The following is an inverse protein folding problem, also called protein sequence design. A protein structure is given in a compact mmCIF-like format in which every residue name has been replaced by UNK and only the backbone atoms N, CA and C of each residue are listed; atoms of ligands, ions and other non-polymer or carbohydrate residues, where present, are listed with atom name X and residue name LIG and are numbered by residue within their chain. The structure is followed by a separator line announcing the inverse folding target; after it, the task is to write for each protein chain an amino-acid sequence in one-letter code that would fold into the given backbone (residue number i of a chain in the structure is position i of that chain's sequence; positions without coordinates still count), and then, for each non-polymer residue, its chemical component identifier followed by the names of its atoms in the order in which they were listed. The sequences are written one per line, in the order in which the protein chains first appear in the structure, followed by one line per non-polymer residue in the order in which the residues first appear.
data_IF_284313506899
#
_entry.id   IF_284313506899
#
_cell.length_a   1.000
_cell.length_b   1.000
_cell.length_c   1.000
_cell.angle_alpha   90.00
_cell.angle_beta   90.00
_cell.angle_gamma   90.00
#
_symmetry.space_group_name_H-M   'P 1'
#
loop_
_entity.id
_entity.type
_entity.pdbx_description
1 polymer ?
#
# COMPACT_ATOMS: atom_id res chain seq x y z
N UNK A 1 -4.25 25.54 42.05
CA UNK A 1 -4.24 25.06 40.64
C UNK A 1 -3.55 25.15 39.21
N UNK A 2 -2.33 26.03 39.62
CA UNK A 2 -1.16 25.36 38.89
C UNK A 2 -0.66 24.15 38.01
N UNK A 3 -0.86 23.12 39.33
CA UNK A 3 -0.44 22.06 38.90
C UNK A 3 -1.51 20.82 37.74
N UNK A 4 -2.50 20.94 37.98
CA UNK A 4 -3.47 20.31 37.54
C UNK A 4 -3.50 21.06 35.77
N UNK A 5 -3.28 21.89 35.66
CA UNK A 5 -3.54 22.48 34.10
C UNK A 5 -2.00 21.97 33.28
N UNK A 6 -1.19 21.95 34.08
CA UNK A 6 0.25 21.08 33.61
C UNK A 6 0.09 19.38 32.96
N UNK A 7 -0.41 19.17 34.27
CA UNK A 7 -1.25 17.33 33.68
C UNK A 7 -2.14 17.46 32.63
N UNK A 8 -3.00 18.07 32.46
CA UNK A 8 -3.66 18.25 31.89
C UNK A 8 -3.19 18.40 30.03
N UNK A 9 -1.92 19.84 29.91
CA UNK A 9 -1.33 19.68 28.68
C UNK A 9 -0.62 18.72 28.13
N UNK A 10 0.16 17.92 29.65
CA UNK A 10 0.54 16.31 29.15
C UNK A 10 -0.26 15.26 28.64
N UNK A 11 -1.28 15.30 29.22
CA UNK A 11 -2.41 14.00 28.56
C UNK A 11 -2.86 14.77 27.45
N UNK A 12 -2.66 15.79 26.77
CA UNK A 12 -3.38 16.21 25.40
C UNK A 12 -1.82 15.66 24.45
N UNK A 13 -1.01 15.26 24.67
CA UNK A 13 0.20 15.54 23.81
C UNK A 13 0.19 13.62 23.50
N UNK A 14 -0.38 12.99 24.35
CA UNK A 14 -0.48 11.33 24.31
C UNK A 14 -1.50 11.27 22.95
N UNK A 15 -2.37 11.92 22.99
CA UNK A 15 -3.17 11.85 21.61
C UNK A 15 -3.12 12.02 20.16
N UNK A 16 -1.27 12.55 19.91
CA UNK A 16 -0.99 12.81 18.82
C UNK A 16 -0.07 12.14 17.72
N UNK A 17 -0.42 10.93 17.78
CA UNK A 17 0.00 9.71 17.04
C UNK A 17 -0.88 9.45 15.71
N UNK A 18 -1.71 10.07 15.63
CA UNK A 18 -2.88 9.65 14.16
C UNK A 18 -2.16 9.60 13.22
N UNK A 19 -1.40 9.19 12.92
CA UNK A 19 0.17 8.80 11.64
C UNK A 19 -0.29 7.65 11.34
N UNK A 20 -0.85 7.77 9.75
CA UNK A 20 -0.95 6.58 8.79
C UNK A 20 0.17 5.00 9.53
N UNK A 21 -0.24 3.91 10.15
CA UNK A 21 0.55 3.09 9.99
C UNK A 21 0.17 1.94 9.51
N UNK A 22 -0.99 1.50 9.45
CA UNK A 22 -1.56 0.05 9.15
C UNK A 22 -2.50 0.82 7.76
N UNK A 23 -2.21 0.33 6.30
CA UNK A 23 -3.37 0.04 4.85
C UNK A 23 -3.63 -1.19 5.06
N UNK A 24 -5.00 -1.12 4.45
CA UNK A 24 -6.31 -1.97 4.48
C UNK A 24 -6.56 -1.68 3.18
N UNK A 25 -6.41 -2.72 1.93
CA UNK A 25 -6.97 -2.29 0.67
C UNK A 25 -7.88 -3.37 0.68
N UNK A 26 -9.24 -3.21 0.00
CA UNK A 26 -10.28 -3.87 -0.15
C UNK A 26 -10.70 -3.78 -1.85
N UNK A 27 -10.05 -4.95 -2.18
CA UNK A 27 -9.66 -4.91 -3.85
C UNK A 27 -11.04 -4.82 -4.57
N UNK A 28 -12.45 -5.57 -4.19
CA UNK A 28 -13.14 -5.08 -5.06
C UNK A 28 -13.87 -3.94 -4.62
N UNK A 29 -13.45 -3.54 -3.94
CA UNK A 29 -14.13 -1.77 -4.21
C UNK A 29 -13.25 -0.39 -4.42
N UNK A 30 -11.98 -0.90 -4.53
CA UNK A 30 -10.71 -0.20 -4.65
C UNK A 30 -10.81 0.89 -3.46
N UNK A 31 -11.30 0.70 -2.27
CA UNK A 31 -10.74 1.52 -1.12
C UNK A 31 -9.42 0.93 -0.38
N UNK A 32 -9.03 2.05 0.00
CA UNK A 32 -7.90 1.83 0.78
C UNK A 32 -8.47 2.85 2.21
N UNK A 33 -8.21 1.99 3.60
CA UNK A 33 -8.08 2.35 5.01
C UNK A 33 -6.76 2.76 5.62
N UNK A 34 -6.64 3.51 6.37
CA UNK A 34 -4.95 3.77 6.94
C UNK A 34 -5.72 3.91 7.97
N UNK A 35 -4.94 3.11 9.02
CA UNK A 35 -4.99 3.52 10.54
C UNK A 35 -3.75 3.55 11.26
N UNK A 36 -3.90 4.10 12.69
CA UNK A 36 -2.26 4.47 13.52
C UNK A 36 -1.78 2.99 14.15
N UNK A 37 -0.77 3.25 14.42
CA UNK A 37 0.09 2.31 14.81
C UNK A 37 -0.26 1.39 15.33
N UNK A 38 -1.04 2.30 16.94
CA UNK A 38 -2.36 1.68 17.96
C UNK A 38 -3.41 1.07 17.72
N UNK A 39 -3.94 0.94 16.03
CA UNK A 39 -4.75 -0.01 15.89
C UNK A 39 -4.73 -1.25 16.07
N UNK A 40 -6.03 -1.91 16.83
CA UNK A 40 -5.64 -3.53 17.65
C UNK A 40 -6.82 -3.96 15.78
N UNK A 41 -6.01 -4.86 14.98
CA UNK A 41 -6.48 -5.56 13.93
C UNK A 41 -6.70 -6.78 13.92
N UNK A 42 -8.12 -7.46 14.17
CA UNK A 42 -8.61 -8.89 14.22
C UNK A 42 -8.93 -8.93 13.13
N UNK A 43 -8.51 -10.35 12.45
CA UNK A 43 -9.37 -10.97 11.26
C UNK A 43 -9.97 -12.14 11.82
N UNK A 44 -10.99 -12.20 11.42
CA UNK A 44 -12.05 -13.27 11.51
C UNK A 44 -12.50 -13.89 9.90
N UNK A 45 -12.32 -15.12 9.83
CA UNK A 45 -12.44 -16.27 9.26
C UNK A 45 -14.16 -16.42 8.49
N UNK A 46 -14.55 -16.96 7.79
CA UNK A 46 -16.01 -17.38 7.48
C UNK A 46 -16.91 -18.72 8.58
N UNK A 47 -15.86 -19.17 9.54
CA UNK A 47 -15.83 -19.93 10.35
C UNK A 47 -16.07 -19.17 11.68
N UNK A 48 -15.49 -17.90 11.83
CA UNK A 48 -15.91 -17.45 13.15
C UNK A 48 -14.52 -17.06 13.87
N UNK A 49 -13.50 -17.43 13.27
CA UNK A 49 -11.92 -18.05 14.29
C UNK A 49 -11.38 -16.85 13.68
N UNK A 50 -11.16 -16.17 14.86
CA UNK A 50 -10.12 -14.85 14.80
C UNK A 50 -8.51 -14.82 15.34
N UNK A 51 -7.72 -14.11 14.72
CA UNK A 51 -6.28 -13.86 15.32
C UNK A 51 -6.34 -12.73 14.80
N UNK A 52 -5.46 -12.29 16.10
CA UNK A 52 -4.86 -10.85 15.97
C UNK A 52 -3.30 -10.68 15.11
N UNK A 53 -3.47 -9.36 14.22
CA UNK A 53 -2.58 -9.47 13.32
C UNK A 53 -1.50 -8.86 13.90
N UNK A 54 -0.38 -9.53 14.06
CA UNK A 54 1.04 -8.71 14.67
C UNK A 54 1.45 -7.29 13.47
N UNK A 55 1.97 -6.50 14.54
CA UNK A 55 2.41 -6.03 13.86
C UNK A 55 4.01 -6.07 12.66
N UNK A 56 3.77 -5.32 11.93
CA UNK A 56 4.51 -5.26 10.44
C UNK A 56 4.36 -6.39 10.11
N UNK A 57 3.10 -7.64 10.06
CA UNK A 57 2.89 -8.42 9.17
C UNK A 57 2.29 -7.84 7.79
N UNK A 58 2.34 -8.48 7.25
CA UNK A 58 1.77 -8.32 5.43
C UNK A 58 0.80 -9.43 4.71
N UNK A 59 -0.17 -9.55 4.87
CA UNK A 59 -1.06 -10.57 4.56
C UNK A 59 -2.13 -10.12 3.60
N UNK A 60 -1.83 -11.26 2.81
CA UNK A 60 -3.31 -10.96 1.74
C UNK A 60 -4.40 -12.65 1.48
N UNK A 61 -5.75 -11.63 2.09
CA UNK A 61 -6.96 -12.69 2.04
C UNK A 61 -7.60 -12.73 1.17
N UNK A 62 -7.92 -13.90 0.70
CA UNK A 62 -8.93 -14.35 -0.23
C UNK A 62 -10.21 -15.06 0.02
N UNK A 63 -11.40 -14.58 -0.05
CA UNK A 63 -12.54 -14.79 0.16
C UNK A 63 -13.50 -14.73 1.32
N UNK A 64 -14.11 -14.84 2.22
CA UNK A 64 -14.98 -14.15 3.09
C UNK A 64 -14.07 -14.17 4.55
N UNK A 65 -14.18 -13.08 4.80
CA UNK A 65 -13.03 -12.42 5.83
C UNK A 65 -13.54 -11.08 6.16
N UNK A 66 -13.64 -11.39 7.75
CA UNK A 66 -13.94 -9.73 7.94
C UNK A 66 -12.62 -8.75 9.04
N UNK A 67 -12.32 -8.21 8.49
CA UNK A 67 -11.24 -7.20 9.34
C UNK A 67 -12.30 -6.52 10.96
N UNK A 68 -11.70 -6.92 12.05
CA UNK A 68 -12.75 -5.97 13.18
C UNK A 68 -11.17 -5.09 13.45
N UNK A 69 -11.19 -3.68 13.73
CA UNK A 69 -10.40 -2.52 13.49
C UNK A 69 -10.68 -1.86 14.65
N UNK A 70 -10.44 -2.14 16.13
CA UNK A 70 -9.79 -0.90 17.43
C UNK A 70 -9.35 -0.16 17.10
N UNK A 71 -9.65 1.37 17.60
CA UNK A 71 -8.66 2.19 17.53
C UNK A 71 -8.86 3.26 19.04
N UNK A 72 -8.24 4.16 19.03
CA UNK A 72 -8.29 4.59 20.72
C UNK A 72 -9.60 5.58 20.14
N UNK A 73 -9.92 5.88 19.41
CA UNK A 73 -10.80 7.34 19.24
C UNK A 73 -12.49 6.63 18.97
N UNK A 74 -12.25 5.66 18.56
CA UNK A 74 -13.90 5.06 18.55
C UNK A 74 -14.20 3.98 19.42
N UNK A 75 -15.15 4.33 20.18
CA UNK A 75 -16.21 3.06 21.45
C UNK A 75 -16.24 1.73 20.64
N UNK A 76 -16.33 1.64 19.73
CA UNK A 76 -16.58 0.84 18.63
C UNK A 76 -16.02 0.13 17.79
N UNK A 77 -15.63 -1.15 17.48
CA UNK A 77 -14.90 -1.84 16.53
C UNK A 77 -15.15 -1.31 15.14
N UNK A 78 -14.62 -0.82 14.13
CA UNK A 78 -14.97 -1.02 12.41
C UNK A 78 -14.48 -2.07 11.85
N UNK A 79 -15.61 -2.17 11.35
CA UNK A 79 -15.93 -3.73 10.67
C UNK A 79 -15.88 -3.79 9.29
N UNK A 80 -14.35 -3.90 8.41
CA UNK A 80 -14.23 -4.27 6.95
C UNK A 80 -14.48 -5.76 6.41
N UNK A 81 -15.26 -5.64 5.78
CA UNK A 81 -15.55 -7.19 4.77
C UNK A 81 -15.00 -7.02 3.73
N UNK A 82 -14.62 -8.43 3.13
CA UNK A 82 -13.81 -8.47 1.99
C UNK A 82 -15.10 -8.88 0.87
N UNK A 83 -16.35 -9.53 1.46
CA UNK A 83 -17.34 -10.06 0.65
C UNK A 83 -17.19 -10.68 -0.20
N UNK A 84 -16.19 -11.46 0.06
CA UNK A 84 -15.40 -12.66 -1.28
C UNK A 84 -14.88 -12.60 -1.90
N UNK A 85 -13.74 -11.14 -1.99
CA UNK A 85 -12.99 -10.82 -2.43
C UNK A 85 -11.74 -10.67 -1.47
N UNK A 86 -10.97 -9.71 -2.03
CA UNK A 86 -9.36 -9.81 -1.18
C UNK A 86 -8.68 -8.53 -0.64
N UNK A 87 -8.68 -9.00 0.44
CA UNK A 87 -8.33 -8.02 1.36
C UNK A 87 -6.80 -7.65 1.64
N UNK A 88 -6.08 -6.85 1.64
CA UNK A 88 -4.16 -6.85 1.76
C UNK A 88 -4.00 -5.58 2.60
N UNK A 89 -3.01 -6.30 4.17
CA UNK A 89 -3.19 -5.71 5.02
C UNK A 89 -1.61 -5.37 4.98
N UNK A 90 -1.11 -4.09 5.64
CA UNK A 90 0.45 -4.31 5.48
C UNK A 90 0.46 -2.85 6.59
N UNK A 91 1.96 -3.37 7.15
CA UNK A 91 2.21 -2.28 7.86
C UNK A 91 2.79 -1.28 6.58
N UNK A 92 2.54 0.12 6.74
CA UNK A 92 3.17 1.22 5.93
C UNK A 92 4.71 1.18 6.16
N UNK A 93 5.65 1.89 4.76
CA UNK A 93 6.88 1.57 5.02
C UNK A 93 7.46 2.94 6.34
N UNK A 94 8.69 2.77 7.01
CA UNK A 94 8.74 3.76 7.70
C UNK A 94 9.11 5.41 7.45
N UNK A 95 8.94 5.53 6.08
CA UNK A 95 8.73 6.90 5.31
C UNK A 95 8.19 7.19 5.24
N UNK A 96 6.55 6.92 5.01
CA UNK A 96 4.98 6.73 5.27
C UNK A 96 4.71 7.71 6.78
N UNK A 97 5.31 6.30 7.72
CA UNK A 97 4.90 6.53 9.09
C UNK A 97 5.51 7.61 9.86
N UNK A 98 6.69 8.06 9.17
CA UNK A 98 7.39 9.13 10.08
C UNK A 98 7.44 10.61 8.81
N UNK A 99 6.41 10.46 7.98
CA UNK A 99 6.38 11.78 6.98
C UNK A 99 5.46 13.11 7.74
N UNK A 100 6.72 14.16 7.54
CA UNK A 100 6.20 15.69 7.93
C UNK A 100 6.03 16.40 7.22
N UNK A 101 4.61 16.64 7.18
CA UNK A 101 4.38 17.68 5.62
C UNK A 101 5.24 18.90 5.19
N UNK A 102 5.88 18.69 4.33
CA UNK A 102 6.47 19.36 3.62
C UNK A 102 5.79 19.55 2.01
N UNK A 103 5.16 20.46 1.73
CA UNK A 103 4.55 20.77 0.21
C UNK A 103 5.60 20.32 -0.80
N UNK A 104 5.42 19.57 -1.56
CA UNK A 104 5.09 19.37 -3.10
C UNK A 104 4.51 18.25 -3.15
N UNK A 105 3.61 18.46 -4.12
CA UNK A 105 2.15 17.47 -4.26
C UNK A 105 2.55 16.17 -5.24
N UNK A 106 2.09 14.75 -4.59
CA UNK A 106 2.88 14.33 -5.46
C UNK A 106 1.33 13.51 -5.89
N UNK A 107 1.44 12.81 -7.20
CA UNK A 107 0.60 12.67 -8.49
C UNK A 107 0.28 11.23 -8.71
N UNK A 108 -0.82 10.69 -7.63
CA UNK A 108 -1.23 9.27 -7.99
C UNK A 108 -2.75 9.47 -9.38
N UNK A 109 -2.26 8.74 -10.20
CA UNK A 109 -3.01 9.05 -11.75
C UNK A 109 -3.59 7.36 -11.74
N UNK A 110 -4.99 7.36 -11.21
CA UNK A 110 -5.54 6.26 -11.83
C UNK A 110 -5.68 5.91 -13.21
N UNK A 111 -5.95 4.93 -14.01
CA UNK A 111 -5.83 5.13 -15.34
C UNK A 111 -7.51 3.69 -15.90
N UNK A 112 -8.27 4.10 -16.07
CA UNK A 112 -9.80 3.42 -16.69
C UNK A 112 -9.20 2.53 -17.66
N UNK A 113 -9.65 1.39 -17.23
CA UNK A 113 -9.00 -0.09 -18.01
C UNK A 113 -9.78 0.50 -19.31
N UNK A 114 -9.03 0.65 -20.16
CA UNK A 114 -9.11 0.19 -21.74
C UNK A 114 -9.39 -1.24 -22.28
N UNK A 115 -10.64 -1.78 -22.31
CA UNK A 115 -11.00 -2.91 -23.06
C UNK A 115 -9.80 -2.71 -24.62
N UNK A 116 -8.85 -3.13 -24.40
CA UNK A 116 -8.27 -3.71 -25.65
C UNK A 116 -7.19 -4.66 -26.02
N UNK A 117 -7.53 -5.72 -26.55
CA UNK A 117 -6.58 -6.93 -26.84
C UNK A 117 -5.33 -7.48 -25.85
N UNK A 118 -5.81 -8.71 -25.40
CA UNK A 118 -4.46 -9.85 -24.97
C UNK A 118 -4.03 -9.47 -23.89
N UNK A 119 -3.40 -8.29 -23.97
CA UNK A 119 -2.47 -7.71 -22.96
C UNK A 119 -2.55 -7.37 -21.96
N UNK A 120 -1.68 -7.35 -20.88
CA UNK A 120 -1.91 -6.90 -19.78
C UNK A 120 -2.08 -5.15 -20.16
N UNK A 121 -2.53 -4.73 -18.65
CA UNK A 121 -2.89 -2.92 -18.81
C UNK A 121 -2.42 -2.34 -17.42
N UNK A 122 -1.97 -1.47 -17.26
CA UNK A 122 -1.89 -0.43 -15.77
C UNK A 122 -2.75 -0.42 -15.71
N UNK A 123 -2.62 -0.61 -14.37
CA UNK A 123 -3.96 -0.36 -13.59
C UNK A 123 -3.86 0.61 -12.35
N UNK A 124 -2.81 0.61 -11.85
CA UNK A 124 -1.96 1.23 -11.23
C UNK A 124 -0.53 1.87 -11.04
N UNK A 125 -0.20 3.10 -11.08
CA UNK A 125 0.80 3.48 -10.79
C UNK A 125 1.20 5.06 -9.68
N UNK A 126 1.95 5.26 -9.36
CA UNK A 126 2.10 5.92 -8.05
C UNK A 126 3.98 6.09 -8.30
N UNK A 127 3.58 7.55 -8.34
CA UNK A 127 5.21 8.17 -8.22
C UNK A 127 5.58 8.95 -7.29
N UNK A 128 6.32 8.91 -6.32
CA UNK A 128 6.60 9.37 -5.33
C UNK A 128 8.37 9.72 -5.14
N UNK A 129 8.14 11.13 -4.92
CA UNK A 129 10.04 11.49 -4.15
C UNK A 129 10.42 10.40 -3.34
N UNK A 130 11.78 10.34 -3.48
CA UNK A 130 12.60 9.25 -2.81
C UNK A 130 12.52 9.94 -1.49
N UNK A 131 12.45 9.36 -0.56
CA UNK A 131 12.97 9.76 0.85
C UNK A 131 14.56 9.53 1.49
N UNK A 132 15.02 8.97 0.45
CA UNK A 132 16.64 8.77 1.24
C UNK A 132 17.17 10.18 -0.16
N UNK A 133 16.58 9.94 -1.22
CA UNK A 133 17.16 10.40 -2.29
C UNK A 133 16.56 11.71 -2.53
N UNK A 134 17.31 12.80 -2.03
CA UNK A 134 16.30 14.47 -2.22
C UNK A 134 16.48 14.66 -4.06
N UNK A 135 15.36 14.52 -4.38
CA UNK A 135 15.30 14.93 -5.94
C UNK A 135 15.04 13.55 -6.97
N UNK A 136 15.03 12.58 -6.33
CA UNK A 136 14.69 11.49 -7.10
C UNK A 136 13.33 10.62 -6.99
N UNK A 137 12.92 10.03 -7.78
CA UNK A 137 11.80 9.58 -7.63
C UNK A 137 11.63 7.75 -7.35
N UNK A 138 10.17 7.42 -6.86
CA UNK A 138 10.48 6.14 -6.89
C UNK A 138 8.97 5.70 -7.90
N UNK A 139 8.51 4.66 -7.95
CA UNK A 139 7.86 3.96 -9.06
C UNK A 139 7.36 2.67 -8.03
N UNK A 140 5.97 2.79 -8.29
CA UNK A 140 5.21 1.81 -8.35
C UNK A 140 3.96 1.40 -9.37
N UNK A 141 4.03 0.34 -10.43
CA UNK A 141 3.42 0.20 -11.30
C UNK A 141 2.59 -1.58 -10.94
N UNK A 142 1.22 -1.28 -11.09
CA UNK A 142 0.16 -2.83 -10.62
C UNK A 142 -0.30 -2.61 -12.10
N UNK A 143 -0.16 -4.01 -12.83
CA UNK A 143 -0.63 -4.30 -14.09
C UNK A 143 -2.22 -5.84 -13.54
N UNK A 144 -2.72 -5.59 -14.60
CA UNK A 144 -4.27 -6.39 -14.85
C UNK A 144 -4.21 -7.60 -14.38
N UNK A 145 -2.55 -8.47 -14.58
CA UNK A 145 -2.29 -9.99 -14.65
C UNK A 145 -1.82 -9.83 -13.30
N UNK A 146 -1.73 -8.66 -12.42
CA UNK A 146 -1.12 -8.99 -10.92
C UNK A 146 0.14 -8.78 -10.95
N UNK A 147 0.73 -8.82 -12.15
CA UNK A 147 2.24 -8.21 -11.92
C UNK A 147 2.27 -6.89 -11.02
N UNK A 148 3.16 -6.95 -10.49
CA UNK A 148 3.58 -5.71 -9.43
C UNK A 148 5.28 -5.29 -9.95
N UNK A 149 5.51 -4.03 -10.31
CA UNK A 149 6.93 -3.53 -10.54
C UNK A 149 6.85 -2.37 -9.68
N UNK A 150 8.21 -2.65 -8.59
CA UNK A 150 8.80 -1.72 -7.84
C UNK A 150 10.02 -1.08 -8.39
N UNK A 151 10.29 0.05 -8.33
CA UNK A 151 11.86 1.01 -8.23
C UNK A 151 11.78 1.47 -7.40
N UNK A 152 12.57 1.74 -6.01
CA UNK A 152 12.86 2.05 -4.89
C UNK A 152 14.44 2.14 -5.02
N UNK A 153 14.63 3.76 -4.69
CA UNK A 153 15.92 3.53 -4.42
C UNK A 153 17.28 3.39 -5.40
N UNK A 154 16.95 2.97 -6.39
CA UNK A 154 18.27 1.96 -7.24
C UNK A 154 17.82 1.01 -7.17
N UNK A 155 16.94 -0.08 -6.00
CA UNK A 155 16.53 -0.90 -6.30
C UNK A 155 15.26 -1.31 -7.17
N UNK A 156 15.39 -2.36 -8.06
CA UNK A 156 14.60 -3.07 -8.91
C UNK A 156 13.69 -4.36 -8.55
N UNK A 157 12.68 -4.37 -8.20
CA UNK A 157 11.99 -5.80 -8.10
C UNK A 157 10.37 -6.30 -9.05
N UNK A 158 10.37 -7.13 -9.09
CA UNK A 158 8.70 -7.45 -9.35
C UNK A 158 8.07 -8.79 -8.34
N UNK A 159 6.78 -8.67 -8.77
CA UNK A 159 6.41 -9.70 -8.27
C UNK A 159 4.77 -9.81 -9.31
N UNK A 160 5.19 -11.21 -9.54
CA UNK A 160 3.61 -11.75 -9.99
C UNK A 160 3.11 -12.81 -9.27
N UNK A 161 1.44 -12.66 -9.03
CA UNK A 161 0.93 -13.46 -8.10
C UNK A 161 1.40 -13.65 -6.36
N UNK A 162 2.41 -12.77 -6.16
CA UNK A 162 2.93 -12.89 -4.48
C UNK A 162 4.40 -13.77 -4.57
N UNK A 163 4.87 -13.80 -5.87
CA UNK A 163 6.21 -14.50 -5.91
C UNK A 163 6.90 -14.02 -6.79
N UNK A 164 7.93 -13.48 -5.49
CA UNK A 164 9.04 -12.50 -6.62
C UNK A 164 10.06 -12.94 -7.49
N UNK A 165 9.74 -12.64 -8.68
CA UNK A 165 10.54 -12.92 -10.02
C UNK A 165 11.26 -11.91 -10.50
N UNK A 166 12.26 -12.56 -11.58
CA UNK A 166 13.59 -11.97 -11.60
C UNK A 166 13.18 -10.54 -12.41
N UNK A 167 14.03 -10.09 -12.16
CA UNK A 167 14.13 -8.38 -13.46
C UNK A 167 15.56 -8.61 -13.90
N UNK A 168 15.51 -8.74 -14.74
CA UNK A 168 16.14 -8.46 -16.18
C UNK A 168 16.96 -7.81 -16.43
N UNK A 169 17.88 -6.98 -16.84
CA UNK A 169 18.46 -6.03 -17.39
C UNK A 169 17.70 -4.27 -16.52
N UNK A 170 17.51 -4.39 -15.02
CA UNK A 170 16.56 -3.72 -14.72
C UNK A 170 15.48 -3.55 -15.06
N UNK A 171 14.96 -3.76 -16.10
CA UNK A 171 13.97 -3.49 -16.14
C UNK A 171 12.79 -4.48 -16.99
N UNK A 172 13.17 -5.48 -17.23
CA UNK A 172 12.68 -6.36 -18.14
C UNK A 172 12.15 -7.82 -17.18
N UNK A 173 10.64 -7.70 -17.35
CA UNK A 173 10.12 -8.71 -16.13
C UNK A 173 9.40 -9.96 -17.25
N UNK A 174 10.00 -11.70 -17.14
CA UNK A 174 8.68 -12.29 -17.32
C UNK A 174 7.76 -12.73 -16.79
N UNK A 175 6.64 -12.74 -17.97
CA UNK A 175 5.57 -13.34 -17.11
C UNK A 175 5.30 -14.58 -18.42
N UNK A 176 3.89 -15.28 -17.94
CA UNK A 176 3.22 -16.13 -18.32
C UNK A 176 2.46 -15.39 -19.47
N UNK A 177 2.09 -14.05 -19.46
CA UNK A 177 1.07 -13.26 -20.33
C UNK A 177 2.03 -12.35 -21.35
N UNK A 178 3.43 -12.93 -21.13
CA UNK A 178 4.37 -11.89 -22.20
C UNK A 178 5.40 -10.98 -21.24
N UNK A 179 6.26 -10.54 -22.05
CA UNK A 179 7.47 -10.06 -21.56
C UNK A 179 7.00 -8.69 -21.04
N UNK A 180 7.11 -7.83 -20.11
CA UNK A 180 7.09 -6.66 -19.44
C UNK A 180 8.72 -5.97 -19.99
N UNK A 181 8.29 -4.69 -20.70
CA UNK A 181 8.95 -4.22 -20.99
C UNK A 181 9.19 -2.96 -20.36
N UNK A 182 9.85 -2.18 -19.32
CA UNK A 182 9.28 -0.65 -18.85
C UNK A 182 10.15 0.17 -18.74
N UNK A 183 10.40 1.42 -19.06
CA UNK A 183 11.64 2.65 -18.44
C UNK A 183 11.38 3.19 -17.41
N UNK A 184 11.99 3.78 -16.44
CA UNK A 184 11.67 4.76 -15.58
C UNK A 184 12.47 5.68 -15.41
N UNK A 185 12.69 6.86 -15.72
CA UNK A 185 13.33 8.43 -14.89
C UNK A 185 13.48 8.75 -13.62
N UNK A 186 14.42 8.20 -13.07
CA UNK A 186 13.85 8.65 -11.33
C UNK A 186 14.23 9.34 -11.40
N UNK A 187 15.03 10.86 -12.12
CA UNK A 187 15.03 12.45 -11.96
C UNK A 187 13.68 12.97 -12.12
N UNK A 188 13.08 12.87 -12.93
CA UNK A 188 11.75 12.96 -13.46
C UNK A 188 10.70 12.48 -13.55
N UNK A 189 10.52 11.38 -12.98
CA UNK A 189 9.13 10.42 -12.95
C UNK A 189 9.05 10.28 -14.36
N UNK A 190 9.42 10.57 -15.22
CA UNK A 190 9.25 9.64 -16.78
C UNK A 190 9.01 8.89 -16.57
N UNK A 191 7.63 7.77 -17.01
CA UNK A 191 7.49 6.51 -16.87
C UNK A 191 7.27 6.04 -18.09
N UNK A 192 7.67 4.90 -18.81
CA UNK A 192 7.00 4.20 -19.66
C UNK A 192 6.84 2.79 -19.73
N UNK A 193 5.73 2.01 -20.29
CA UNK A 193 5.75 0.22 -20.61
C UNK A 193 5.13 -0.23 -21.55
N UNK A 194 5.38 -1.22 -22.24
CA UNK A 194 4.99 -2.18 -22.99
C UNK A 194 5.20 -3.27 -22.69
N UNK A 195 4.26 -4.51 -22.98
CA UNK A 195 4.03 -5.91 -22.81
C UNK A 195 4.86 -6.30 -24.77
N UNK A 196 5.30 -7.47 -24.28
CA UNK A 196 5.20 -7.93 -25.87
C UNK A 196 4.81 -9.55 -25.56
N UNK A 197 3.99 -9.99 -26.25
CA UNK A 197 3.26 -11.24 -26.18
C UNK A 197 4.09 -11.72 -27.59
#
# INVERSE_FOLDING_TARGET
MKPILTILALLITYFSNAQDYFSIVVKNNQTTYNYPENAQITIINALGDSTLIKKDEALTLKGNYTLSIETPWNTEAELITSDGGILEIFALPAERRNYKYIDRPSKITHYKRVKNDNKPSLERKEIVLSSHKSERYNLLAVFSNGLVFKYDDGKVRAWLENEEIEVTNHYLVQTPDGTLKLSFNPRDGEFWYVFEI
#
